data_IF_165460293510
#
_entry.id   IF_165460293510
#
_cell.length_a   1.000
_cell.length_b   1.000
_cell.length_c   1.000
_cell.angle_alpha   90.00
_cell.angle_beta   90.00
_cell.angle_gamma   90.00
#
_symmetry.space_group_name_H-M   'P 1'
#
loop_
_entity.id
_entity.type
_entity.pdbx_description
1 polymer ?
#
# COMPACT_ATOMS: atom_id res chain seq x y z
N UNK A 1 -6.80 -0.31 0.84
CA UNK A 1 -6.63 0.42 1.61
C UNK A 1 -7.04 1.28 2.98
N UNK A 2 -7.81 2.39 2.60
CA UNK A 2 -8.78 3.05 3.78
C UNK A 2 -9.82 2.76 3.73
N UNK A 3 -10.63 1.92 3.03
CA UNK A 3 -12.16 1.15 2.83
C UNK A 3 -11.44 -0.25 3.25
N UNK A 4 -10.31 -0.58 4.18
CA UNK A 4 -9.79 -1.71 4.66
C UNK A 4 -10.44 -2.53 4.43
N UNK A 5 -10.18 -2.84 2.71
CA UNK A 5 -10.06 -4.05 1.77
C UNK A 5 -9.31 -4.60 1.24
N UNK A 6 -8.54 -5.86 1.46
CA UNK A 6 -7.13 -6.30 1.68
C UNK A 6 -6.74 -5.90 -0.17
N UNK A 7 -5.29 -5.61 -0.50
CA UNK A 7 -5.37 -5.19 -2.20
C UNK A 7 -4.25 -6.39 -2.75
N UNK A 8 -4.07 -6.77 -4.29
CA UNK A 8 -3.35 -7.31 -4.79
C UNK A 8 -2.79 -6.39 -5.60
N UNK A 9 -1.71 -6.12 -5.83
CA UNK A 9 -1.20 -5.54 -6.85
C UNK A 9 0.24 -5.61 -7.59
N UNK A 10 0.50 -5.27 -8.59
CA UNK A 10 2.02 -5.55 -9.65
C UNK A 10 3.30 -4.76 -8.54
N UNK A 11 4.25 -5.38 -9.14
CA UNK A 11 5.67 -4.82 -8.73
C UNK A 11 5.94 -4.09 -9.90
N UNK A 12 5.15 -2.85 -10.11
CA UNK A 12 6.18 -1.59 -11.00
C UNK A 12 5.43 -0.33 -10.59
N UNK A 13 5.94 0.42 -10.82
CA UNK A 13 6.04 2.13 -10.81
C UNK A 13 6.30 2.28 -9.39
N UNK A 14 5.23 3.29 -8.60
CA UNK A 14 4.88 3.36 -7.62
C UNK A 14 3.77 2.34 -6.10
N UNK A 15 3.63 1.55 -6.94
CA UNK A 15 2.40 0.30 -6.47
C UNK A 15 3.31 -0.54 -5.06
N UNK A 16 4.77 -0.80 -5.22
CA UNK A 16 5.50 -1.03 -4.00
C UNK A 16 5.95 0.09 -3.28
N UNK A 17 5.87 1.09 -3.25
CA UNK A 17 5.93 2.26 -2.17
C UNK A 17 4.42 2.50 -1.70
N UNK A 18 3.67 1.38 -1.71
CA UNK A 18 2.09 1.73 -0.92
C UNK A 18 1.74 -0.10 -0.77
N UNK A 19 2.17 -0.52 -1.21
CA UNK A 19 2.26 -2.66 -0.84
C UNK A 19 3.53 -2.74 -0.29
N UNK A 20 3.58 -3.21 0.58
CA UNK A 20 4.72 -4.23 2.00
C UNK A 20 4.08 -5.45 1.35
N UNK A 21 4.88 -6.30 0.47
CA UNK A 21 4.52 -7.78 0.15
C UNK A 21 3.99 -8.62 1.69
N UNK A 22 3.25 -9.30 2.17
CA UNK A 22 2.61 -9.62 3.08
C UNK A 22 2.57 -9.09 4.35
N UNK A 23 2.87 -7.88 4.11
CA UNK A 23 2.60 -6.59 5.62
C UNK A 23 1.38 -6.06 5.31
N UNK A 24 1.41 -5.07 3.98
CA UNK A 24 0.03 -4.17 3.84
C UNK A 24 -0.42 -4.78 2.90
N UNK A 25 -0.29 -5.81 2.14
CA UNK A 25 -0.87 -5.73 1.05
C UNK A 25 -0.23 -7.06 0.23
N UNK A 26 -0.66 -7.54 -0.44
CA UNK A 26 0.02 -8.61 -1.77
C UNK A 26 0.80 -7.98 -3.11
N UNK A 27 1.85 -8.10 -3.12
CA UNK A 27 2.66 -7.85 -4.53
C UNK A 27 2.98 -9.06 -5.44
N UNK A 28 2.53 -9.13 -6.56
CA UNK A 28 2.82 -10.31 -7.94
C UNK A 28 3.37 -9.88 -8.93
N UNK A 29 4.33 -10.20 -10.19
CA UNK A 29 5.28 -9.96 -11.16
C UNK A 29 4.13 -9.55 -11.64
N UNK A 30 4.50 -8.16 -12.47
CA UNK A 30 3.75 -8.15 -13.69
C UNK A 30 3.77 -9.01 -15.00
N UNK A 31 2.07 -8.97 -16.09
CA UNK A 31 1.80 -9.76 -16.95
C UNK A 31 1.75 -11.45 -16.30
N UNK A 32 1.62 -11.77 -14.97
CA UNK A 32 1.35 -13.19 -14.36
C UNK A 32 -0.44 -13.61 -14.00
N UNK A 33 -0.60 -13.54 -15.00
CA UNK A 33 -2.12 -13.61 -14.15
C UNK A 33 -2.49 -14.74 -13.36
N UNK A 34 -1.80 -15.78 -13.58
CA UNK A 34 -1.74 -16.99 -12.85
C UNK A 34 -1.34 -16.86 -11.42
N UNK A 35 -0.33 -16.01 -10.90
CA UNK A 35 0.03 -15.20 -9.79
C UNK A 35 -0.92 -14.39 -9.11
N UNK A 36 -1.60 -13.58 -10.33
CA UNK A 36 -2.52 -12.39 -9.70
C UNK A 36 -4.21 -14.15 -9.14
N UNK A 37 -4.37 -14.64 -9.82
CA UNK A 37 -5.41 -15.63 -9.49
C UNK A 37 -5.20 -16.43 -8.13
N UNK A 38 -3.79 -16.67 -8.05
CA UNK A 38 -3.56 -17.55 -6.79
C UNK A 38 -3.59 -16.66 -6.23
N UNK A 39 -3.21 -15.23 -5.94
CA UNK A 39 -2.58 -14.37 -4.70
C UNK A 39 -4.80 -14.40 -4.09
N UNK A 40 -4.99 -13.69 -5.00
CA UNK A 40 -7.01 -13.33 -5.02
C UNK A 40 -6.93 -14.75 -4.01
N UNK A 41 -7.48 -15.78 -4.77
CA UNK A 41 -7.72 -17.12 -4.20
C UNK A 41 -7.25 -17.09 -2.62
N UNK A 42 -6.02 -17.04 -2.45
CA UNK A 42 -5.40 -16.94 -0.67
C UNK A 42 -5.83 -16.46 -0.04
N UNK A 43 -6.15 -14.88 -0.53
CA UNK A 43 -7.24 -14.09 0.11
C UNK A 43 -8.42 -14.53 0.49
N UNK A 44 -9.23 -15.15 -0.78
CA UNK A 44 -10.39 -15.56 -0.05
C UNK A 44 -11.02 -16.95 0.48
N UNK A 45 -9.57 -17.76 0.74
CA UNK A 45 -9.87 -19.02 1.30
C UNK A 45 -9.26 -18.74 2.69
N UNK A 46 -8.87 -17.12 3.26
CA UNK A 46 -7.96 -17.03 4.14
C UNK A 46 -8.62 -15.93 4.78
N UNK A 47 -9.65 -15.52 5.42
CA UNK A 47 -10.45 -14.40 5.82
C UNK A 47 -9.50 -13.60 6.73
N UNK A 48 -8.64 -14.33 7.61
CA UNK A 48 -8.05 -14.20 8.99
C UNK A 48 -6.98 -13.32 7.78
N UNK A 49 -6.33 -13.79 7.17
CA UNK A 49 -4.91 -13.10 6.61
C UNK A 49 -5.54 -11.75 5.68
N UNK A 50 -6.98 -12.06 5.07
CA UNK A 50 -6.85 -10.76 4.64
C UNK A 50 -7.39 -10.21 5.21
N UNK A 51 -8.12 -10.02 6.33
CA UNK A 51 -8.12 -8.83 7.66
C UNK A 51 -7.19 -8.21 8.46
N UNK A 52 -6.08 -9.16 7.94
CA UNK A 52 -4.63 -8.76 8.87
C UNK A 52 -4.11 -7.68 7.76
N UNK A 53 -3.70 -7.97 6.56
CA UNK A 53 -3.55 -7.49 5.55
C UNK A 53 -4.41 -6.09 5.48
N UNK A 54 -5.90 -5.70 5.37
CA UNK A 54 -6.64 -4.93 5.05
C UNK A 54 -6.54 -3.93 6.35
N UNK A 55 -6.15 -4.66 7.51
CA UNK A 55 -5.95 -3.61 8.72
C UNK A 55 -4.20 -2.82 8.46
N UNK A 56 -3.85 -3.80 8.25
CA UNK A 56 -2.05 -3.21 8.49
C UNK A 56 -1.77 -1.94 6.91
N UNK A 57 -2.39 -2.81 5.66
CA UNK A 57 -2.72 -1.46 5.02
C UNK A 57 -3.34 -0.23 5.41
N UNK A 58 -4.52 -0.48 5.54
CA UNK A 58 -5.20 1.18 6.67
C UNK A 58 -4.16 1.80 7.39
N UNK A 59 -3.77 1.35 8.60
CA UNK A 59 -2.79 1.57 8.91
C UNK A 59 -1.65 2.53 8.97
N UNK A 60 -1.19 1.30 8.09
CA UNK A 60 -0.16 2.43 7.06
C UNK A 60 -0.34 3.59 6.03
N UNK A 61 -1.49 3.90 5.15
CA UNK A 61 -2.01 5.12 4.86
C UNK A 61 -2.34 5.96 5.24
N UNK A 62 -2.83 5.47 6.73
CA UNK A 62 -3.41 6.52 7.71
C UNK A 62 -2.28 7.30 8.30
N UNK A 63 -0.80 6.58 8.57
CA UNK A 63 -0.15 7.08 9.29
C UNK A 63 1.26 7.82 8.11
N UNK A 64 1.30 7.49 7.21
CA UNK A 64 2.19 7.91 6.46
C UNK A 64 1.67 9.04 5.05
N UNK A 65 0.66 8.40 4.36
CA UNK A 65 0.32 8.97 3.32
C UNK A 65 -1.10 10.15 3.24
N UNK A 66 -1.77 10.56 4.53
CA UNK A 66 -2.50 11.63 4.60
C UNK A 66 -2.15 12.79 4.70
N UNK A 67 -2.55 13.95 4.24
CA UNK A 67 -2.25 15.65 4.02
C UNK A 67 -1.72 15.73 4.91
N UNK A 68 -2.13 15.71 6.78
CA UNK A 68 -1.72 15.70 7.72
C UNK A 68 -0.43 15.52 7.94
N UNK A 69 0.01 14.02 7.06
CA UNK A 69 1.47 13.58 6.93
C UNK A 69 2.23 14.15 5.68
N UNK A 70 1.51 14.36 5.00
CA UNK A 70 2.21 14.62 3.63
C UNK A 70 2.59 16.30 3.40
N UNK A 71 1.60 17.19 3.78
CA UNK A 71 1.94 18.89 3.68
C UNK A 71 2.92 19.24 4.19
N UNK A 72 2.97 18.76 5.70
CA UNK A 72 4.59 19.58 6.16
C UNK A 72 5.94 19.10 6.01
N UNK A 73 5.52 18.03 4.90
CA UNK A 73 6.95 18.07 4.26
C UNK A 73 7.62 18.85 3.12
N UNK A 74 6.09 18.98 2.42
CA UNK A 74 5.70 19.69 1.18
C UNK A 74 6.46 21.25 1.72
N UNK A 75 6.06 21.32 2.31
CA UNK A 75 6.08 22.90 3.27
C UNK A 75 7.30 23.50 3.64
N UNK A 76 8.06 22.05 4.55
CA UNK A 76 9.51 22.36 4.78
C UNK A 76 9.86 22.54 3.30
N UNK A 77 10.11 21.74 2.52
CA UNK A 77 10.90 21.59 1.21
C UNK A 77 10.74 23.02 0.41
N UNK A 78 9.41 23.53 0.46
CA UNK A 78 9.39 24.80 -0.12
C UNK A 78 10.03 25.80 0.27
N UNK A 79 9.88 25.95 2.03
CA UNK A 79 10.91 27.08 2.52
C UNK A 79 12.31 26.52 3.09
N UNK A 80 12.79 25.71 2.48
CA UNK A 80 14.37 25.18 2.54
C UNK A 80 14.92 25.89 0.73
N UNK A 81 14.08 25.52 -0.13
CA UNK A 81 14.42 26.17 -1.18
C UNK A 81 14.45 27.94 -1.42
N UNK A 82 13.61 28.25 -0.82
CA UNK A 82 13.71 30.45 -0.58
C UNK A 82 14.62 30.63 0.55
N UNK A 83 15.52 29.96 1.47
CA UNK A 83 16.35 30.31 2.19
C UNK A 83 18.20 29.95 1.75
N UNK A 84 17.72 29.53 0.44
CA UNK A 84 19.36 29.74 -0.60
C UNK A 84 18.73 30.73 -1.62
#
# INVERSE_FOLDING_TARGET
>A
FFLKVPVVGTDVGGIPELIKNNETGLLVPPNNPQKLAESVNKLLENKQNANQLANSGYKFIKNNMTWDIILPKYIEFYENLLKN
#
